data_IF_170447669880
#
_entry.id   IF_170447669880
#
_cell.length_a   1.000
_cell.length_b   1.000
_cell.length_c   1.000
_cell.angle_alpha   90.00
_cell.angle_beta   90.00
_cell.angle_gamma   90.00
#
_symmetry.space_group_name_H-M   'P 1'
#
loop_
_entity.id
_entity.type
_entity.pdbx_description
1 polymer ?
#
# COMPACT_ATOMS: atom_id res chain seq x y z
N UNK A 1 30.27 20.27 7.07
CA UNK A 1 29.23 18.96 7.21
C UNK A 1 27.80 19.22 6.22
N UNK A 2 28.24 18.70 5.20
CA UNK A 2 27.07 18.35 4.34
C UNK A 2 26.25 16.98 4.60
N UNK A 3 25.84 16.00 5.17
CA UNK A 3 24.98 15.57 5.15
C UNK A 3 23.79 14.99 4.24
N UNK A 4 23.64 15.01 2.97
CA UNK A 4 22.65 14.36 1.86
C UNK A 4 22.32 13.27 2.80
N UNK A 5 21.31 13.65 3.16
CA UNK A 5 20.31 12.07 3.25
C UNK A 5 18.98 11.93 2.91
N UNK A 6 19.23 11.83 1.46
CA UNK A 6 17.94 11.31 0.62
C UNK A 6 17.16 10.21 0.97
N UNK A 7 17.04 10.37 2.20
CA UNK A 7 16.36 8.87 2.60
C UNK A 7 14.06 9.19 2.47
N UNK A 8 13.88 10.05 2.18
CA UNK A 8 12.95 10.46 2.08
C UNK A 8 11.25 9.65 1.24
N UNK A 9 11.96 8.58 0.87
CA UNK A 9 11.37 7.78 -0.12
C UNK A 9 11.60 6.20 0.35
N UNK A 10 12.24 5.64 1.19
CA UNK A 10 12.57 4.50 1.72
C UNK A 10 11.49 4.53 3.37
N UNK A 11 11.88 5.76 3.97
CA UNK A 11 11.45 5.71 5.70
C UNK A 11 10.03 6.00 5.61
N UNK A 12 9.41 5.97 4.46
CA UNK A 12 7.78 6.45 4.93
C UNK A 12 6.78 4.90 4.38
N UNK A 13 7.59 3.46 4.57
CA UNK A 13 6.90 2.43 4.23
C UNK A 13 7.18 0.97 5.44
N UNK A 14 7.90 1.34 6.21
CA UNK A 14 8.20 0.54 6.96
C UNK A 14 8.22 0.81 8.82
N UNK A 15 7.08 0.33 9.31
CA UNK A 15 6.93 0.59 10.89
C UNK A 15 7.69 -0.47 11.84
N UNK A 16 8.47 -1.63 10.97
CA UNK A 16 8.46 -2.64 11.61
C UNK A 16 9.29 -3.25 10.68
N UNK A 17 10.86 -3.96 10.86
CA UNK A 17 11.59 -4.95 9.74
C UNK A 17 10.43 -5.85 9.47
N UNK A 18 9.69 -6.72 10.13
CA UNK A 18 8.48 -8.25 10.31
C UNK A 18 8.05 -7.72 9.52
N UNK A 19 7.16 -6.37 9.64
CA UNK A 19 6.26 -6.20 8.57
C UNK A 19 6.29 -5.89 7.43
N UNK A 20 7.56 -5.25 6.82
CA UNK A 20 8.62 -5.38 5.74
C UNK A 20 8.52 -7.03 5.47
N UNK A 21 9.64 -7.79 5.84
CA UNK A 21 9.34 -8.91 5.27
C UNK A 21 7.75 -9.65 5.38
N UNK A 22 7.09 -9.79 6.15
CA UNK A 22 5.68 -10.16 5.53
C UNK A 22 4.91 -9.85 4.54
N UNK A 23 5.08 -7.95 4.09
CA UNK A 23 4.80 -7.61 2.35
C UNK A 23 5.69 -8.30 1.33
N UNK A 24 7.09 -8.28 1.94
CA UNK A 24 7.57 -9.15 0.53
C UNK A 24 7.50 -10.30 0.42
N UNK A 25 7.39 -11.07 1.04
CA UNK A 25 6.98 -12.91 1.14
C UNK A 25 5.11 -12.77 0.06
N UNK A 26 4.61 -11.76 0.53
CA UNK A 26 3.28 -11.85 0.23
C UNK A 26 3.20 -11.41 -1.42
N UNK A 27 4.21 -10.15 -1.53
CA UNK A 27 4.28 -10.01 -3.08
C UNK A 27 4.86 -10.88 -4.07
N UNK A 28 6.06 -11.39 -3.39
CA UNK A 28 6.26 -12.58 -3.82
C UNK A 28 5.68 -13.62 -4.87
N UNK A 29 4.99 -14.01 -3.50
CA UNK A 29 3.39 -14.84 -4.35
C UNK A 29 2.66 -14.20 -5.24
N UNK A 30 2.62 -13.19 -5.29
CA UNK A 30 1.42 -12.40 -5.78
C UNK A 30 2.27 -12.35 -7.50
N UNK A 31 3.56 -11.99 -7.28
CA UNK A 31 4.35 -11.62 -8.63
C UNK A 31 4.45 -13.10 -9.13
N UNK A 32 4.67 -14.52 -8.38
CA UNK A 32 4.58 -15.69 -9.29
C UNK A 32 3.23 -16.13 -9.77
N UNK A 33 2.20 -15.40 -9.31
CA UNK A 33 0.61 -15.70 -10.04
C UNK A 33 0.38 -14.81 -10.80
N UNK A 34 1.57 -13.88 -11.48
CA UNK A 34 1.39 -12.82 -12.40
C UNK A 34 0.39 -11.93 -11.78
N UNK A 35 -0.13 -11.50 -10.12
CA UNK A 35 -1.12 -10.51 -9.73
C UNK A 35 -0.38 -9.34 -9.24
N UNK A 36 -1.20 -7.88 -9.55
CA UNK A 36 -0.93 -7.05 -9.24
C UNK A 36 0.06 -6.58 -7.65
N UNK A 37 0.69 -6.36 -7.35
CA UNK A 37 1.38 -6.34 -5.89
C UNK A 37 0.52 -5.30 -5.39
N UNK A 38 0.91 -5.79 -4.20
CA UNK A 38 0.09 -4.31 -2.45
C UNK A 38 1.22 -3.75 -2.59
N UNK A 39 0.99 -2.09 -2.73
CA UNK A 39 1.54 -1.25 -1.41
C UNK A 39 0.69 -0.41 -0.34
N UNK A 40 0.95 -0.84 0.79
CA UNK A 40 0.25 -0.14 1.93
C UNK A 40 0.41 1.01 2.02
N UNK A 41 0.10 1.88 1.87
CA UNK A 41 -0.14 3.49 2.18
C UNK A 41 0.08 3.64 3.78
N UNK A 42 0.41 5.11 4.34
CA UNK A 42 0.67 5.00 5.61
C UNK A 42 -0.57 5.40 5.58
N UNK A 43 -1.55 6.28 5.23
CA UNK A 43 -2.95 6.64 5.43
C UNK A 43 -3.96 5.34 5.58
N UNK A 44 -3.64 4.20 5.21
CA UNK A 44 -4.08 2.74 5.15
C UNK A 44 -3.60 1.95 6.85
N UNK A 45 -2.50 2.52 7.33
CA UNK A 45 -2.22 1.53 8.44
C UNK A 45 -3.21 0.55 9.47
N UNK A 46 -3.48 1.50 9.70
CA UNK A 46 -4.91 1.34 10.76
C UNK A 46 -5.75 0.00 10.31
N UNK A 47 -6.09 0.45 9.08
CA UNK A 47 -7.28 -0.46 7.85
C UNK A 47 -6.27 -1.47 7.53
N UNK A 48 -4.99 -1.90 7.93
CA UNK A 48 -4.16 -3.24 7.48
C UNK A 48 -4.04 -3.55 8.98
N UNK A 49 -3.03 -2.92 10.20
CA UNK A 49 -2.86 -3.57 11.41
C UNK A 49 -4.06 -3.95 12.04
N UNK A 50 -5.27 -3.49 11.83
CA UNK A 50 -6.30 -3.80 13.25
C UNK A 50 -6.77 -5.19 12.75
N UNK A 51 -7.47 -5.81 10.99
CA UNK A 51 -7.42 -7.12 10.61
C UNK A 51 -6.39 -7.64 11.06
N UNK A 52 -5.21 -7.36 10.87
CA UNK A 52 -4.13 -8.26 11.26
C UNK A 52 -4.42 -8.75 12.37
N UNK A 53 -4.02 -8.26 13.70
CA UNK A 53 -4.51 -8.45 14.90
C UNK A 53 -5.77 -9.39 15.24
N UNK A 54 -6.73 -9.11 14.71
CA UNK A 54 -7.67 -9.83 14.39
C UNK A 54 -7.02 -10.98 14.39
N UNK A 55 -6.69 -10.91 12.95
CA UNK A 55 -6.29 -13.00 12.19
C UNK A 55 -5.30 -13.57 13.50
N UNK A 56 -4.28 -12.90 14.12
CA UNK A 56 -2.86 -13.35 15.02
C UNK A 56 -4.08 -13.48 16.30
N UNK A 57 -4.91 -12.80 16.85
CA UNK A 57 -5.37 -13.05 18.25
C UNK A 57 -6.53 -13.84 17.86
N UNK A 58 -7.70 -14.00 16.73
CA UNK A 58 -8.69 -14.91 16.91
C UNK A 58 -9.24 -15.70 15.56
N UNK A 59 -7.92 -15.62 14.77
CA UNK A 59 -7.49 -16.49 14.12
C UNK A 59 -9.15 -16.14 12.51
N UNK A 60 -9.45 -15.12 12.44
CA UNK A 60 -10.74 -14.90 11.72
C UNK A 60 -9.76 -14.06 10.40
N UNK A 61 -9.80 -14.65 9.61
CA UNK A 61 -8.86 -14.11 8.33
C UNK A 61 -9.98 -12.84 7.56
N UNK A 62 -11.26 -12.71 7.36
CA UNK A 62 -12.13 -12.24 6.84
C UNK A 62 -11.81 -10.91 6.65
N UNK A 63 -11.40 -10.21 7.78
CA UNK A 63 -11.21 -8.65 7.99
C UNK A 63 -10.44 -8.47 7.15
N UNK A 64 -9.26 -9.32 7.38
CA UNK A 64 -7.27 -9.10 6.86
C UNK A 64 -7.90 -8.99 5.22
N UNK A 65 -8.68 -10.29 4.90
CA UNK A 65 -8.55 -10.97 3.34
C UNK A 65 -9.30 -9.48 3.00
N UNK A 66 -10.13 -9.17 3.24
CA UNK A 66 -11.13 -7.88 2.46
C UNK A 66 -10.19 -6.58 2.96
N UNK A 67 -9.66 -6.36 3.39
CA UNK A 67 -8.57 -5.63 3.53
C UNK A 67 -6.87 -5.46 2.39
N UNK A 68 -7.28 -7.02 2.70
CA UNK A 68 -5.64 -6.73 1.24
C UNK A 68 -6.10 -6.72 -0.22
N UNK A 69 -7.43 -7.39 -0.33
CA UNK A 69 -8.15 -7.12 -1.40
C UNK A 69 -8.21 -5.84 -2.37
N UNK A 70 -8.99 -4.83 -1.02
CA UNK A 70 -9.48 -3.52 -0.95
C UNK A 70 -8.21 -2.81 -1.46
N UNK A 71 -6.51 -2.74 -0.77
CA UNK A 71 -5.64 -2.37 -1.07
C UNK A 71 -4.72 -2.66 -2.20
N UNK A 72 -5.40 -3.78 -3.01
CA UNK A 72 -4.76 -4.16 -4.04
C UNK A 72 -5.23 -4.06 -5.04
N UNK A 73 -6.86 -3.44 -5.23
CA UNK A 73 -7.30 -2.72 -5.99
C UNK A 73 -7.06 -1.16 -5.81
N UNK A 74 -6.84 -0.64 -5.10
CA UNK A 74 -6.28 0.95 -5.08
C UNK A 74 -4.75 0.51 -5.58
N UNK A 75 -4.15 -0.12 -5.06
CA UNK A 75 -2.88 -0.55 -6.02
C UNK A 75 -2.51 -0.41 -7.62
N UNK A 76 -3.79 -1.68 -7.60
CA UNK A 76 -4.16 -1.70 -9.80
C UNK A 76 -4.26 -1.20 -10.40
N UNK A 77 -4.47 0.68 -9.86
CA UNK A 77 -5.20 1.52 -10.25
C UNK A 77 -4.22 2.56 -10.93
N UNK A 78 -3.33 2.65 -10.52
CA UNK A 78 -1.97 3.54 -10.90
C UNK A 78 -1.46 3.00 -12.05
N UNK A 79 -0.75 4.12 -13.17
CA UNK A 79 -0.22 3.06 -13.99
C UNK A 79 1.54 3.33 -13.69
N UNK A 80 2.13 2.34 -13.63
CA UNK A 80 3.23 2.08 -13.26
C UNK A 80 4.63 2.75 -14.39
N UNK A 81 4.18 2.67 -15.55
CA UNK A 81 4.62 2.51 -16.32
C UNK A 81 5.24 4.59 -16.76
N UNK A 82 4.38 5.43 -16.24
CA UNK A 82 4.32 6.64 -16.41
C UNK A 82 5.82 6.86 -15.70
N UNK A 83 6.13 8.44 -15.64
CA UNK A 83 7.10 9.18 -15.34
C UNK A 83 7.04 8.76 -13.59
N UNK A 84 7.86 8.27 -12.75
CA UNK A 84 8.02 8.23 -11.32
C UNK A 84 7.71 9.75 -10.81
N UNK A 85 7.77 10.91 -11.38
CA UNK A 85 7.17 12.06 -11.12
C UNK A 85 5.63 11.98 -10.76
N UNK A 86 5.02 11.62 -11.73
CA UNK A 86 3.86 11.42 -12.38
C UNK A 86 2.70 10.90 -11.37
N UNK A 87 3.87 9.44 -10.84
CA UNK A 87 3.26 8.64 -10.40
C UNK A 87 3.19 8.79 -8.75
N UNK A 88 3.95 9.47 -8.61
CA UNK A 88 4.16 10.11 -6.60
C UNK A 88 3.18 11.35 -6.86
N UNK A 89 3.10 12.29 -7.75
CA UNK A 89 1.84 13.19 -7.60
C UNK A 89 0.34 12.46 -7.50
N UNK A 90 0.01 11.44 -8.20
CA UNK A 90 -0.76 10.71 -8.44
C UNK A 90 -1.17 10.05 -6.84
N UNK A 91 -0.09 9.05 -6.30
CA UNK A 91 -0.09 8.91 -5.25
C UNK A 91 -0.41 10.07 -3.83
N UNK A 92 0.65 11.54 -3.99
CA UNK A 92 -0.19 12.19 -3.18
C UNK A 92 -1.82 12.79 -3.27
N UNK A 93 -2.00 12.88 -4.38
CA UNK A 93 -3.56 13.57 -4.53
C UNK A 93 -4.45 12.08 -3.78
N UNK A 94 -4.15 11.17 -3.89
CA UNK A 94 -4.87 9.32 -3.05
C UNK A 94 -4.54 9.89 -1.08
N UNK A 95 -3.94 10.32 -0.74
CA UNK A 95 -3.56 10.68 0.43
C UNK A 95 -2.31 9.81 0.57
N UNK A 96 -1.90 8.79 -0.01
CA UNK A 96 -1.29 7.84 0.51
C UNK A 96 -0.49 8.02 1.38
N UNK A 97 0.37 9.32 1.45
CA UNK A 97 1.15 9.65 2.69
C UNK A 97 1.07 10.42 3.96
N UNK A 98 -0.45 10.22 4.25
CA UNK A 98 -1.11 11.25 5.17
C UNK A 98 -0.97 10.07 5.92
N UNK A 99 -0.10 10.93 7.52
CA UNK A 99 -0.06 9.85 8.68
C UNK A 99 -1.04 10.53 9.49
N UNK A 100 -2.35 11.41 9.44
CA UNK A 100 -3.16 12.04 10.27
C UNK A 100 -4.17 11.18 9.73
N UNK A 101 -4.76 10.14 10.13
CA UNK A 101 -5.81 9.18 10.28
C UNK A 101 -7.59 9.64 10.30
N UNK A 102 -7.23 11.04 11.25
CA UNK A 102 -8.78 11.21 11.75
C UNK A 102 -9.09 11.94 10.54
N UNK A 103 -8.47 12.75 10.25
CA UNK A 103 -8.63 13.90 8.96
C UNK A 103 -8.23 13.41 7.60
N UNK A 104 -7.41 12.42 7.21
CA UNK A 104 -7.67 11.86 6.05
C UNK A 104 -7.59 10.28 5.88
N UNK A 105 -8.47 9.81 4.71
CA UNK A 105 -8.73 8.27 3.92
C UNK A 105 -7.81 8.29 3.09
N UNK A 106 -7.69 6.93 2.53
CA UNK A 106 -7.15 6.28 1.64
C UNK A 106 -8.38 6.91 0.17
N UNK A 107 -7.81 8.03 -0.59
CA UNK A 107 -8.75 7.75 -1.88
C UNK A 107 -8.45 6.75 -2.99
N UNK A 108 -9.44 6.61 -3.81
CA UNK A 108 -8.89 5.83 -4.79
C UNK A 108 -9.05 7.01 -6.37
N UNK A 109 -8.15 6.72 -6.87
CA UNK A 109 -7.96 7.29 -7.99
C UNK A 109 -8.94 7.02 -8.86
N UNK A 110 -10.14 8.00 -9.72
CA UNK A 110 -10.72 7.62 -10.68
C UNK A 110 -10.28 6.95 -12.37
N UNK A 111 -10.05 5.53 -12.43
CA UNK A 111 -10.49 4.73 -13.29
C UNK A 111 -8.81 5.30 -14.62
N UNK A 112 -7.43 4.29 -14.28
CA UNK A 112 -6.93 3.56 -15.30
C UNK A 112 -7.50 2.02 -15.13
N UNK A 113 -8.49 1.88 -15.73
CA UNK A 113 -9.11 0.25 -15.59
C UNK A 113 -8.38 -0.35 -16.74
N UNK A 114 -7.56 -1.50 -16.57
CA UNK A 114 -6.89 -2.29 -17.49
C UNK A 114 -7.55 -3.35 -18.46
N UNK A 115 -9.05 -3.51 -17.80
CA UNK A 115 -10.05 -3.96 -18.76
C UNK A 115 -10.74 -3.04 -19.87
N UNK A 116 -10.02 -3.41 -21.38
CA UNK A 116 -10.15 -2.96 -22.69
C UNK A 116 -10.46 -4.43 -22.96
N UNK A 117 -11.07 -4.49 -23.38
CA UNK A 117 -12.08 -5.84 -24.13
C UNK A 117 -11.08 -6.10 -25.49
#
# INVERSE_FOLDING_TARGET
MVHNSDNSTADILFSSENEAQARLAMNSVLSEANLCRIIVPTVYREDYLLPLKRLSNQKDAAAFIQSMARIQDWTSRFDYAQPRQALRQQLEQSNAFQEDLRNYRLIFPENASPYVK
#
